data_IF_274308884749
#
_entry.id   IF_274308884749
#
_cell.length_a   1.000
_cell.length_b   1.000
_cell.length_c   1.000
_cell.angle_alpha   90.00
_cell.angle_beta   90.00
_cell.angle_gamma   90.00
#
_symmetry.space_group_name_H-M   'P 1'
#
loop_
_entity.id
_entity.type
_entity.pdbx_description
1 polymer ?
#
# COMPACT_ATOMS: atom_id res chain seq x y z
N UNK A 1 -15.72 27.69 9.11
CA UNK A 1 -14.89 26.68 8.24
C UNK A 1 -14.11 25.93 8.97
N UNK A 2 -14.20 24.78 9.94
CA UNK A 2 -12.85 24.25 10.77
C UNK A 2 -12.19 23.62 9.61
N UNK A 3 -10.59 24.23 9.73
CA UNK A 3 -10.01 22.97 9.10
C UNK A 3 -9.50 22.21 9.71
N UNK A 4 -9.64 21.14 9.42
CA UNK A 4 -9.26 19.84 10.18
C UNK A 4 -7.94 19.65 10.03
N UNK A 5 -6.94 19.98 10.91
CA UNK A 5 -5.56 19.39 10.86
C UNK A 5 -5.60 17.75 11.47
N UNK A 6 -5.26 16.61 10.46
CA UNK A 6 -5.16 15.36 10.80
C UNK A 6 -4.03 15.10 11.88
N UNK A 7 -3.80 14.75 12.99
CA UNK A 7 -2.83 14.58 13.56
C UNK A 7 -1.91 13.15 13.50
N UNK A 8 -0.96 13.95 13.75
CA UNK A 8 0.59 12.94 13.98
C UNK A 8 0.18 11.30 14.31
N UNK A 9 -0.48 10.42 14.01
CA UNK A 9 -0.65 9.16 14.92
C UNK A 9 -1.19 8.03 13.69
N UNK A 10 0.02 6.78 13.51
CA UNK A 10 -0.36 5.74 12.95
C UNK A 10 -0.58 6.20 11.30
N UNK A 11 -0.20 5.11 10.61
CA UNK A 11 -0.22 5.65 8.89
C UNK A 11 -1.25 5.01 8.86
N UNK A 12 -1.76 6.25 7.71
CA UNK A 12 -3.02 5.71 6.78
C UNK A 12 -3.19 4.96 6.17
N UNK A 13 -1.92 4.62 5.71
CA UNK A 13 -2.09 3.13 4.92
C UNK A 13 -0.87 2.65 5.46
N UNK A 14 -1.55 1.22 5.35
CA UNK A 14 -0.03 -0.08 6.06
C UNK A 14 -0.05 -0.97 5.06
N UNK A 15 0.86 -2.17 5.31
CA UNK A 15 1.02 -3.20 4.71
C UNK A 15 0.50 -4.60 5.46
N UNK A 16 -1.19 -4.90 5.23
CA UNK A 16 -2.21 -5.58 6.27
C UNK A 16 -1.54 -7.32 6.08
N UNK A 17 -0.82 -7.18 4.89
CA UNK A 17 -0.56 -8.73 4.63
C UNK A 17 0.72 -8.88 3.95
N UNK A 18 1.21 -10.06 3.88
CA UNK A 18 2.43 -10.48 3.15
C UNK A 18 2.63 -11.87 2.97
N UNK A 19 2.30 -12.00 1.31
CA UNK A 19 2.90 -13.47 1.36
C UNK A 19 3.74 -13.70 0.18
N UNK A 20 4.87 -13.77 0.68
CA UNK A 20 6.20 -14.22 -0.04
C UNK A 20 6.64 -15.52 -0.32
N UNK A 21 5.50 -16.49 -0.04
CA UNK A 21 5.93 -17.79 -0.93
C UNK A 21 4.11 -18.35 -1.20
N UNK A 22 3.68 -17.69 -1.86
CA UNK A 22 2.41 -18.24 -2.61
C UNK A 22 2.59 -19.30 -3.70
N UNK A 23 2.46 -20.57 -3.52
CA UNK A 23 1.93 -21.57 -4.29
C UNK A 23 0.82 -22.11 -4.18
N UNK A 24 -0.13 -22.17 -3.91
CA UNK A 24 -1.53 -22.41 -3.89
C UNK A 24 -2.49 -22.06 -3.44
N UNK A 25 -2.41 -20.42 -2.84
CA UNK A 25 -3.85 -19.65 -2.50
C UNK A 25 -4.15 -18.88 -3.43
N UNK A 26 -3.45 -17.57 -3.90
CA UNK A 26 -3.97 -16.84 -4.82
C UNK A 26 -3.62 -16.66 -6.15
N UNK A 27 -3.83 -17.24 -7.47
CA UNK A 27 -3.43 -17.52 -8.59
C UNK A 27 -3.77 -15.68 -8.96
N UNK A 28 -2.67 -14.83 -10.04
CA UNK A 28 -2.80 -13.52 -10.46
C UNK A 28 -4.13 -14.33 -11.88
N UNK A 29 -3.72 -13.08 -12.50
CA UNK A 29 -4.93 -13.14 -13.95
C UNK A 29 -4.22 -14.18 -15.15
N UNK A 30 -2.73 -14.14 -14.62
CA UNK A 30 -2.21 -15.32 -15.90
C UNK A 30 -2.46 -16.65 -15.57
N UNK A 31 -2.71 -17.04 -13.86
CA UNK A 31 -2.62 -18.52 -13.42
C UNK A 31 -1.20 -18.78 -12.32
N UNK A 32 -0.61 -17.64 -12.50
CA UNK A 32 0.87 -17.58 -11.70
C UNK A 32 0.47 -17.46 -10.35
N UNK A 33 0.91 -18.13 -9.17
CA UNK A 33 1.42 -17.88 -7.95
C UNK A 33 2.38 -16.83 -7.37
N UNK A 34 1.83 -15.71 -7.91
CA UNK A 34 3.29 -14.43 -7.42
C UNK A 34 3.31 -14.37 -6.57
N UNK A 35 4.02 -14.26 -5.72
CA UNK A 35 4.07 -13.59 -4.21
C UNK A 35 3.45 -11.98 -4.40
N UNK A 36 2.80 -11.50 -3.11
CA UNK A 36 2.26 -9.95 -3.20
C UNK A 36 2.21 -9.48 -1.50
N UNK A 37 1.54 -8.21 -1.41
CA UNK A 37 1.17 -7.70 -0.61
C UNK A 37 0.36 -6.68 -0.32
N UNK A 38 -0.16 -6.65 0.03
CA UNK A 38 -1.81 -5.60 0.58
C UNK A 38 -1.39 -4.79 0.84
N UNK A 39 -2.07 -3.58 0.64
CA UNK A 39 -1.83 -2.18 1.44
C UNK A 39 -3.65 -1.96 2.09
N UNK A 40 -3.84 -1.80 3.01
CA UNK A 40 -5.27 -1.17 3.18
C UNK A 40 -5.16 0.32 3.70
N UNK A 41 -5.73 0.96 3.67
CA UNK A 41 -6.50 2.40 4.08
C UNK A 41 -7.16 2.17 5.01
N UNK A 42 -6.57 2.70 5.97
CA UNK A 42 -7.22 2.83 7.96
C UNK A 42 -7.78 4.42 7.98
N UNK A 43 -7.93 5.10 7.11
CA UNK A 43 -8.60 6.25 6.89
C UNK A 43 -9.90 6.41 6.24
N UNK A 44 -10.82 7.37 7.05
CA UNK A 44 -12.03 7.56 6.47
C UNK A 44 -12.03 7.90 5.01
N UNK A 45 -11.16 8.91 4.68
CA UNK A 45 -10.69 9.29 3.65
C UNK A 45 -9.86 8.73 2.40
N UNK A 46 -9.85 9.15 0.90
CA UNK A 46 -9.06 8.10 -0.05
C UNK A 46 -7.69 9.24 0.05
N UNK A 47 -6.56 8.13 -0.14
CA UNK A 47 -4.98 8.35 -0.39
C UNK A 47 -4.52 8.45 -1.80
N UNK A 48 -4.16 9.41 -1.28
CA UNK A 48 -3.27 9.87 -2.95
C UNK A 48 -1.75 8.99 -3.09
N UNK A 49 -1.72 7.73 -3.90
CA UNK A 49 -0.37 6.98 -3.94
C UNK A 49 0.62 7.77 -4.55
N UNK A 50 0.03 8.91 -5.74
CA UNK A 50 0.98 9.77 -6.29
C UNK A 50 2.43 10.17 -5.79
N UNK A 51 3.84 9.16 -6.36
CA UNK A 51 5.01 9.64 -5.67
C UNK A 51 5.57 8.63 -4.49
N UNK A 52 4.24 8.16 -4.43
CA UNK A 52 4.76 6.87 -3.27
C UNK A 52 5.84 6.04 -3.58
N UNK A 53 6.56 5.39 -2.58
CA UNK A 53 7.41 4.18 -3.50
C UNK A 53 7.71 2.92 -2.01
N UNK A 54 8.14 1.55 -2.52
CA UNK A 54 7.89 0.83 -2.01
C UNK A 54 9.40 0.02 -1.96
N UNK A 55 10.06 0.23 -0.39
CA UNK A 55 11.72 0.01 -0.41
C UNK A 55 11.85 -1.33 0.81
N UNK A 56 12.74 -2.24 0.63
CA UNK A 56 13.20 -2.71 2.00
C UNK A 56 14.14 -2.20 2.12
N UNK A 57 14.62 -1.04 1.66
CA UNK A 57 16.07 -0.48 2.57
C UNK A 57 15.91 1.19 2.40
N UNK A 58 15.44 0.77 3.90
CA UNK A 58 15.48 2.12 4.51
C UNK A 58 16.38 3.47 4.40
N UNK A 59 17.57 3.48 3.83
CA UNK A 59 18.40 4.25 3.18
C UNK A 59 18.42 4.42 1.48
N UNK A 60 18.07 3.86 0.64
CA UNK A 60 17.24 3.83 -0.47
C UNK A 60 16.02 3.55 -0.71
N UNK A 61 15.10 4.63 -0.81
CA UNK A 61 14.13 5.14 -0.82
C UNK A 61 13.22 4.88 -2.05
N UNK A 62 14.29 4.63 -3.25
CA UNK A 62 14.02 4.13 -4.62
C UNK A 62 14.08 3.04 -5.22
N UNK A 63 12.79 2.29 -4.45
CA UNK A 63 12.68 0.83 -5.21
C UNK A 63 11.06 1.37 -5.32
N UNK A 64 10.68 0.34 -6.31
CA UNK A 64 9.00 0.59 -7.28
C UNK A 64 8.31 1.53 -7.08
N UNK A 65 7.99 2.45 -7.76
CA UNK A 65 7.02 3.20 -7.51
C UNK A 65 5.13 3.10 -8.13
N UNK A 66 4.77 3.66 -6.90
CA UNK A 66 3.15 3.49 -7.12
C UNK A 66 2.56 4.10 -8.05
N UNK A 67 1.79 3.49 -8.97
CA UNK A 67 1.13 4.13 -9.89
C UNK A 67 -0.02 5.27 -9.16
N UNK A 68 0.07 6.50 -10.08
CA UNK A 68 -0.56 7.49 -10.23
C UNK A 68 -2.43 7.34 -9.81
N UNK A 69 -2.55 6.63 -8.54
CA UNK A 69 -4.24 6.52 -8.16
C UNK A 69 -4.46 6.73 -6.93
N UNK A 70 -5.66 6.82 -6.55
CA UNK A 70 -5.96 6.83 -5.07
C UNK A 70 -6.59 5.56 -4.75
N UNK A 71 -5.90 5.49 -3.33
CA UNK A 71 -6.74 4.31 -2.50
C UNK A 71 -7.56 4.46 -1.81
N UNK A 72 -8.78 4.10 -1.95
CA UNK A 72 -10.46 4.47 -0.80
C UNK A 72 -10.15 3.51 0.20
N UNK A 73 -10.92 4.37 1.30
CA UNK A 73 -10.72 3.91 2.46
C UNK A 73 -11.38 1.95 2.44
N UNK A 74 -10.72 1.73 3.40
CA UNK A 74 -11.05 -0.22 3.57
C UNK A 74 -10.04 -0.82 2.85
#
# INVERSE_FOLDING_TARGET
MPVVFGAAGEPSVVISEFMADNAHTLADADGDYSDWIELENQSPEAVNLAGWQLTDDSRHRSTWSFPTTNLPPG
#
